data_IF_929566242129
#
_entry.id   IF_929566242129
#
_cell.length_a   1.000
_cell.length_b   1.000
_cell.length_c   1.000
_cell.angle_alpha   90.00
_cell.angle_beta   90.00
_cell.angle_gamma   90.00
#
_symmetry.space_group_name_H-M   'P 1'
#
loop_
_entity.id
_entity.type
_entity.pdbx_description
1 polymer ?
#
# COMPACT_ATOMS: atom_id res chain seq x y z
N UNK A 1 -7.84 -12.52 -3.77
CA UNK A 1 -6.85 -13.12 -3.80
C UNK A 1 -7.33 -13.91 -2.37
N UNK A 2 -6.48 -15.08 -2.39
CA UNK A 2 -6.79 -16.37 -1.40
C UNK A 2 -5.41 -16.26 -0.33
N UNK A 3 -6.02 -16.67 1.37
CA UNK A 3 -5.18 -16.09 2.64
C UNK A 3 -3.68 -16.90 2.17
N UNK A 4 -3.51 -17.63 1.27
CA UNK A 4 -2.20 -18.18 0.86
C UNK A 4 -1.26 -17.03 0.30
N UNK A 5 -1.83 -16.43 -1.00
CA UNK A 5 -1.27 -15.53 -1.42
C UNK A 5 -0.99 -14.02 -0.53
N UNK A 6 -2.03 -14.29 0.40
CA UNK A 6 -1.55 -13.16 1.63
C UNK A 6 -0.38 -13.76 2.54
N UNK A 7 -0.26 -14.49 2.77
CA UNK A 7 0.92 -15.28 3.25
C UNK A 7 2.15 -15.45 2.79
N UNK A 8 1.86 -15.39 1.75
CA UNK A 8 3.41 -15.63 0.80
C UNK A 8 4.15 -14.11 0.97
N UNK A 9 3.07 -13.04 0.76
CA UNK A 9 3.56 -11.69 0.42
C UNK A 9 4.36 -11.86 2.14
N UNK A 10 3.45 -12.07 3.07
CA UNK A 10 3.71 -11.25 4.70
C UNK A 10 4.72 -12.22 5.04
N UNK A 11 5.36 -13.37 4.21
CA UNK A 11 6.05 -14.32 4.88
C UNK A 11 7.64 -14.05 5.90
N UNK A 12 8.64 -13.00 4.81
CA UNK A 12 9.73 -12.34 5.68
C UNK A 12 9.36 -11.70 6.81
N UNK A 13 8.28 -10.97 7.11
CA UNK A 13 7.54 -10.18 7.99
C UNK A 13 7.31 -10.99 9.14
N UNK A 14 6.68 -11.90 9.06
CA UNK A 14 6.03 -12.56 10.16
C UNK A 14 7.16 -13.52 10.41
N UNK A 15 8.40 -14.18 9.89
CA UNK A 15 8.89 -14.67 10.55
C UNK A 15 10.08 -13.91 11.29
N UNK A 16 10.37 -12.53 10.87
CA UNK A 16 11.34 -11.81 11.63
C UNK A 16 10.41 -10.84 13.21
N UNK A 17 8.99 -10.96 12.98
CA UNK A 17 8.74 -10.80 13.99
C UNK A 17 8.50 -11.84 15.01
N UNK A 18 8.25 -13.37 14.64
CA UNK A 18 8.51 -14.64 15.49
C UNK A 18 9.40 -14.24 16.28
N UNK A 19 11.18 -14.39 15.47
CA UNK A 19 12.17 -14.25 15.95
C UNK A 19 12.37 -13.12 17.08
N UNK A 20 11.94 -12.05 16.80
CA UNK A 20 12.34 -11.04 17.49
C UNK A 20 11.07 -10.88 19.16
N UNK A 21 9.87 -11.66 18.41
CA UNK A 21 9.23 -12.23 19.59
C UNK A 21 9.75 -13.68 20.98
N UNK A 22 10.13 -14.47 20.06
CA UNK A 22 10.85 -15.33 20.97
C UNK A 22 11.99 -15.20 21.45
N UNK A 23 12.78 -14.28 20.93
CA UNK A 23 13.98 -13.22 21.68
C UNK A 23 13.56 -12.76 23.07
N UNK A 24 12.63 -11.92 22.88
CA UNK A 24 12.35 -11.28 24.00
C UNK A 24 11.83 -11.96 25.26
N UNK A 25 10.70 -12.29 24.69
CA UNK A 25 9.49 -13.22 25.78
C UNK A 25 10.02 -14.34 26.38
N UNK A 26 11.37 -15.39 25.62
CA UNK A 26 12.31 -16.46 26.35
C UNK A 26 13.05 -15.78 27.22
N UNK A 27 13.74 -13.73 27.01
CA UNK A 27 14.69 -13.97 28.22
C UNK A 27 13.57 -13.08 28.81
N UNK A 28 12.83 -12.19 29.25
CA UNK A 28 12.40 -12.23 30.04
C UNK A 28 11.62 -13.25 30.89
N UNK A 29 11.39 -13.96 30.65
CA UNK A 29 10.95 -15.77 31.18
C UNK A 29 11.94 -16.41 32.05
N UNK A 30 13.28 -16.47 31.42
CA UNK A 30 14.45 -16.50 31.87
C UNK A 30 15.11 -15.95 32.67
N UNK A 31 15.28 -14.46 32.36
CA UNK A 31 15.76 -13.12 33.84
C UNK A 31 14.75 -13.65 34.87
N UNK A 32 13.46 -13.84 34.48
CA UNK A 32 12.28 -14.19 35.95
C UNK A 32 13.01 -15.14 36.78
N UNK A 33 12.91 -16.47 35.85
CA UNK A 33 13.41 -17.82 36.67
C UNK A 33 14.74 -17.60 37.24
N UNK A 34 15.74 -17.29 36.68
CA UNK A 34 17.20 -16.94 37.43
C UNK A 34 17.06 -16.26 38.46
N UNK A 35 16.20 -15.07 38.56
CA UNK A 35 15.62 -14.30 39.83
C UNK A 35 15.12 -14.99 40.96
N UNK A 36 14.52 -16.12 40.40
CA UNK A 36 13.68 -16.80 41.76
C UNK A 36 14.51 -17.78 42.27
N UNK A 37 15.55 -18.60 41.72
CA UNK A 37 15.82 -19.86 41.68
C UNK A 37 17.78 -19.42 41.99
N UNK A 38 18.14 -18.64 42.56
CA UNK A 38 19.43 -17.63 42.53
C UNK A 38 19.70 -18.64 43.34
N UNK A 39 19.83 -18.78 44.37
CA UNK A 39 20.18 -19.80 45.40
C UNK A 39 19.93 -21.09 45.31
N UNK A 40 19.52 -21.92 44.11
CA UNK A 40 19.68 -23.59 44.27
C UNK A 40 20.01 -23.46 42.77
N UNK A 41 20.79 -22.29 41.94
CA UNK A 41 21.11 -22.48 40.60
C UNK A 41 22.11 -23.57 40.11
N UNK A 42 21.37 -25.03 39.55
CA UNK A 42 22.63 -25.95 39.32
C UNK A 42 22.27 -26.19 38.06
N UNK A 43 23.09 -26.90 37.26
CA UNK A 43 23.23 -27.02 35.51
C UNK A 43 21.84 -28.00 35.01
N UNK A 44 21.50 -28.51 35.98
CA UNK A 44 20.21 -29.21 35.42
C UNK A 44 18.88 -28.57 35.73
N UNK A 45 18.94 -27.48 36.67
CA UNK A 45 17.64 -26.53 36.91
C UNK A 45 17.71 -25.67 35.70
N UNK A 46 18.89 -24.55 35.69
CA UNK A 46 19.52 -23.80 34.58
C UNK A 46 18.84 -24.76 33.19
N UNK A 47 19.24 -25.67 32.49
CA UNK A 47 18.56 -26.60 31.60
C UNK A 47 17.18 -26.78 31.55
N UNK A 48 16.69 -27.13 32.31
CA UNK A 48 14.83 -26.85 32.39
C UNK A 48 14.18 -25.78 32.31
N UNK A 49 15.01 -24.64 33.08
CA UNK A 49 14.35 -23.38 32.90
C UNK A 49 14.79 -22.43 31.67
N UNK A 50 16.04 -22.84 30.97
CA UNK A 50 15.95 -22.56 29.55
C UNK A 50 15.16 -23.11 28.45
N UNK A 51 14.76 -24.32 28.87
CA UNK A 51 13.96 -24.90 27.74
C UNK A 51 12.39 -24.48 27.98
N UNK A 52 11.76 -24.47 29.32
CA UNK A 52 10.48 -23.49 29.46
C UNK A 52 10.67 -22.47 28.96
N UNK A 53 11.78 -21.34 29.50
CA UNK A 53 11.72 -20.44 28.39
C UNK A 53 11.83 -19.86 26.96
N UNK A 54 12.21 -20.56 26.55
CA UNK A 54 12.09 -21.37 24.74
C UNK A 54 10.51 -21.55 24.59
N UNK A 55 9.67 -22.50 25.08
CA UNK A 55 8.50 -22.88 25.28
C UNK A 55 7.91 -21.85 25.27
N UNK A 56 7.63 -21.02 26.32
CA UNK A 56 7.10 -19.64 26.89
C UNK A 56 7.24 -18.57 25.58
N UNK A 57 8.34 -18.46 25.04
CA UNK A 57 8.71 -17.22 24.12
C UNK A 57 8.00 -17.79 22.70
N UNK A 58 8.17 -19.25 22.38
CA UNK A 58 7.62 -19.67 21.24
C UNK A 58 6.54 -19.60 21.44
N UNK A 59 5.52 -19.85 22.41
CA UNK A 59 4.16 -19.94 22.36
C UNK A 59 3.51 -18.35 22.02
N UNK A 60 4.23 -17.57 22.83
CA UNK A 60 4.06 -15.76 22.54
C UNK A 60 4.13 -15.13 21.80
N UNK A 61 5.26 -15.81 20.47
CA UNK A 61 5.61 -15.49 19.25
C UNK A 61 4.28 -15.15 18.46
N UNK A 62 3.59 -16.73 18.75
CA UNK A 62 2.65 -17.84 18.06
C UNK A 62 1.41 -16.72 17.95
N UNK A 63 1.36 -16.70 19.38
CA UNK A 63 0.16 -15.65 19.68
C UNK A 63 0.12 -14.39 18.87
N UNK A 64 0.89 -13.65 19.30
CA UNK A 64 1.08 -11.91 18.92
C UNK A 64 1.71 -12.45 17.40
N UNK A 65 1.95 -13.13 16.48
CA UNK A 65 1.78 -13.28 15.08
C UNK A 65 0.16 -13.29 14.54
N UNK A 66 -0.27 -14.21 15.37
CA UNK A 66 -1.68 -14.74 15.19
C UNK A 66 -2.60 -13.33 15.26
N UNK A 67 -2.18 -12.68 16.16
CA UNK A 67 -3.30 -11.30 16.73
C UNK A 67 -2.53 -9.88 15.13
N UNK A 68 -1.20 -10.22 14.90
CA UNK A 68 -0.76 -9.05 14.07
C UNK A 68 -1.39 -9.77 12.64
N UNK A 69 -1.67 -11.11 12.62
CA UNK A 69 -2.21 -11.67 11.32
C UNK A 69 -3.62 -10.99 10.78
N UNK A 70 -4.62 -11.32 12.46
CA UNK A 70 -5.83 -10.77 11.96
C UNK A 70 -5.64 -9.03 12.12
N UNK A 71 -5.26 -8.21 12.70
CA UNK A 71 -5.50 -6.56 12.55
C UNK A 71 -4.64 -6.73 11.34
N UNK A 72 -4.07 -7.17 10.51
CA UNK A 72 -3.29 -6.75 9.00
C UNK A 72 -4.11 -7.31 8.28
N UNK A 73 -4.91 -7.96 8.51
CA UNK A 73 -5.77 -8.62 7.76
C UNK A 73 -7.34 -7.73 7.31
N UNK A 74 -7.82 -7.73 8.19
CA UNK A 74 -8.58 -6.19 8.42
C UNK A 74 -8.54 -5.18 7.99
N UNK A 75 -7.14 -4.41 8.20
CA UNK A 75 -6.99 -3.60 7.23
C UNK A 75 -6.53 -3.33 5.81
N UNK A 76 -6.42 -4.82 5.77
CA UNK A 76 -6.18 -5.16 3.91
C UNK A 76 -7.34 -5.38 3.03
N UNK A 77 -8.20 -6.14 3.80
CA UNK A 77 -9.85 -6.69 3.23
C UNK A 77 -10.18 -5.63 2.41
N UNK A 78 -10.00 -4.56 3.14
CA UNK A 78 -10.96 -3.36 1.83
C UNK A 78 -9.99 -3.15 0.82
N UNK A 79 -8.94 -3.33 0.95
CA UNK A 79 -8.16 -3.18 -0.53
C UNK A 79 -7.90 -4.12 -1.42
N UNK A 80 -7.98 -5.22 -0.87
CA UNK A 80 -8.31 -6.73 -1.63
C UNK A 80 -9.57 -6.24 -2.46
N UNK A 81 -10.42 -6.23 -1.72
CA UNK A 81 -11.59 -5.96 -2.00
C UNK A 81 -12.02 -4.94 -2.70
N UNK A 82 -11.62 -3.81 -2.85
CA UNK A 82 -11.07 -2.48 -3.92
C UNK A 82 -11.04 -3.03 -5.61
N UNK A 83 -9.72 -3.66 -5.08
CA UNK A 83 -8.82 -4.77 -6.20
C UNK A 83 -9.67 -5.18 -6.83
N UNK A 84 -10.45 -6.39 -6.05
CA UNK A 84 -11.13 -7.41 -6.82
C UNK A 84 -12.57 -6.94 -7.61
N UNK A 85 -13.06 -5.77 -6.75
CA UNK A 85 -14.27 -4.75 -7.44
C UNK A 85 -13.42 -4.22 -8.73
N UNK A 86 -12.21 -3.84 -8.94
CA UNK A 86 -11.55 -3.23 -10.04
C UNK A 86 -11.76 -4.25 -11.52
N UNK A 87 -12.80 -3.64 -12.80
CA UNK A 87 -12.58 -4.21 -13.65
C UNK A 87 -11.12 -4.86 -14.46
N UNK A 88 -11.09 -5.99 -14.25
CA UNK A 88 -10.32 -6.93 -15.19
C UNK A 88 -9.52 -6.01 -15.89
N UNK A 89 -9.67 -5.91 -17.48
CA UNK A 89 -9.76 -4.69 -18.30
C UNK A 89 -8.88 -3.42 -17.61
N UNK A 90 -9.66 -2.87 -17.10
CA UNK A 90 -8.63 -1.94 -16.38
C UNK A 90 -7.78 -2.16 -15.38
N UNK A 91 -7.62 -3.08 -14.94
CA UNK A 91 -6.06 -3.84 -14.00
C UNK A 91 -5.41 -4.08 -14.84
N UNK A 92 -5.33 -5.39 -16.02
CA UNK A 92 -4.52 -5.20 -16.47
C UNK A 92 -3.84 -4.03 -17.77
N UNK A 93 -4.77 -3.28 -18.30
CA UNK A 93 -4.38 -1.71 -18.83
C UNK A 93 -3.30 -0.70 -18.48
N UNK A 94 -3.75 -0.70 -16.76
CA UNK A 94 -3.24 -0.01 -15.40
C UNK A 94 -2.48 -0.85 -14.95
N UNK A 95 -2.05 -1.72 -15.60
CA UNK A 95 -0.81 -2.92 -14.57
C UNK A 95 -1.44 -2.95 -13.18
N UNK A 96 -2.54 -2.33 -12.43
CA UNK A 96 -2.45 -2.84 -10.98
C UNK A 96 -2.35 -3.92 -10.26
N UNK A 97 -1.75 -4.13 -9.17
CA UNK A 97 -0.89 -5.03 -8.26
C UNK A 97 -1.47 -4.61 -7.31
N UNK A 98 -1.21 -5.37 -6.11
CA UNK A 98 -1.28 -5.37 -5.04
C UNK A 98 0.33 -5.13 -4.18
N UNK A 99 0.80 -4.57 -3.49
CA UNK A 99 2.63 -4.32 -3.80
C UNK A 99 2.36 -4.22 -1.59
N UNK A 100 3.30 -4.68 -1.33
CA UNK A 100 3.53 -4.59 0.14
C UNK A 100 4.27 -3.47 -0.03
N UNK A 101 3.76 -2.36 0.85
CA UNK A 101 3.89 -1.28 1.12
C UNK A 101 5.28 -0.85 1.52
N UNK A 102 6.51 -0.13 1.36
CA UNK A 102 8.12 -0.21 2.01
C UNK A 102 7.88 0.28 3.42
N UNK A 103 7.81 -0.51 4.39
CA UNK A 103 7.85 -0.06 5.77
C UNK A 103 8.64 0.58 6.61
N UNK A 104 8.41 1.99 6.81
CA UNK A 104 9.25 2.11 8.22
C UNK A 104 8.61 1.49 9.55
N UNK A 105 9.58 0.65 9.74
CA UNK A 105 9.31 -0.57 10.20
C UNK A 105 8.55 -0.05 11.81
N UNK A 106 8.35 1.31 12.73
CA UNK A 106 8.22 1.71 13.52
C UNK A 106 6.89 1.41 13.63
N UNK A 107 5.18 1.92 13.00
CA UNK A 107 4.26 2.01 12.44
C UNK A 107 3.55 1.28 11.51
N UNK A 108 4.00 0.90 10.94
CA UNK A 108 2.98 0.29 9.83
C UNK A 108 3.61 -1.26 9.46
N UNK A 109 2.64 -2.43 10.08
CA UNK A 109 3.11 -3.28 9.67
C UNK A 109 2.10 -4.41 8.89
N UNK A 110 2.58 -4.59 7.50
CA UNK A 110 2.18 -5.04 6.81
C UNK A 110 0.85 -4.55 5.93
N UNK A 111 1.38 -3.48 5.81
CA UNK A 111 0.36 -1.90 5.05
C UNK A 111 0.55 -2.58 3.65
N UNK A 112 -0.11 -2.65 2.66
CA UNK A 112 -0.59 -2.61 1.27
C UNK A 112 -1.38 -1.70 0.73
N UNK A 113 -0.65 -1.82 -0.52
CA UNK A 113 -1.58 -0.78 -1.71
C UNK A 113 -1.76 -1.28 -2.83
N UNK A 114 -2.42 -0.83 -3.38
CA UNK A 114 -2.90 -1.03 -4.94
C UNK A 114 -1.75 0.06 -5.86
N UNK A 115 -0.79 -0.24 -6.54
CA UNK A 115 0.30 -0.07 -7.27
C UNK A 115 -0.06 -0.36 -8.69
N UNK A 116 0.04 0.41 -9.43
CA UNK A 116 0.22 0.58 -10.89
C UNK A 116 2.01 -0.35 -11.16
N UNK A 117 2.09 -1.50 -11.50
CA UNK A 117 3.52 -2.03 -11.74
C UNK A 117 4.56 -1.94 -13.00
N UNK A 118 4.40 -0.62 -13.69
CA UNK A 118 4.49 0.05 -14.86
C UNK A 118 4.30 1.21 -15.12
N UNK A 119 5.48 2.60 -15.25
CA UNK A 119 5.03 3.37 -15.55
C UNK A 119 3.44 3.34 -17.04
N UNK A 120 2.83 3.72 -16.07
CA UNK A 120 1.35 3.58 -17.27
C UNK A 120 0.74 4.83 -17.26
N UNK A 121 0.95 5.29 -18.73
CA UNK A 121 0.30 6.37 -19.32
C UNK A 121 -0.74 7.08 -18.12
N UNK A 122 -1.29 6.36 -17.47
CA UNK A 122 -2.67 6.45 -16.97
C UNK A 122 -2.31 6.26 -14.88
N UNK A 123 -1.22 6.59 -14.36
CA UNK A 123 -1.05 6.53 -12.98
C UNK A 123 -2.65 6.30 -11.87
N UNK A 124 -3.32 5.45 -11.40
CA UNK A 124 -4.03 5.38 -10.33
C UNK A 124 -3.64 5.12 -9.04
N UNK A 125 -4.15 6.32 -8.23
CA UNK A 125 -3.70 6.20 -7.17
C UNK A 125 -5.17 6.18 -6.16
N UNK A 126 -5.09 5.16 -4.84
CA UNK A 126 -5.97 4.75 -4.60
C UNK A 126 -5.68 5.17 -2.76
N UNK A 127 -6.76 6.16 -2.37
CA UNK A 127 -6.87 7.11 -1.29
C UNK A 127 -7.76 6.44 -0.43
N UNK A 128 -7.60 5.60 0.15
CA UNK A 128 -8.75 4.31 0.98
C UNK A 128 -9.31 5.19 1.78
N UNK A 129 -8.07 6.22 2.56
CA UNK A 129 -8.72 7.48 4.11
C UNK A 129 -9.68 8.00 3.62
N UNK A 130 -9.36 9.17 2.70
CA UNK A 130 -10.39 9.61 1.77
C UNK A 130 -11.88 9.29 1.15
N UNK A 131 -11.46 7.84 1.07
CA UNK A 131 -12.46 6.88 0.13
C UNK A 131 -12.58 7.22 -1.73
N UNK A 132 -11.03 7.72 -2.11
CA UNK A 132 -11.49 7.99 -3.25
C UNK A 132 -9.98 7.47 -3.90
N UNK A 133 -10.60 7.86 -5.45
CA UNK A 133 -9.34 7.22 -6.55
C UNK A 133 -9.32 8.00 -7.32
N UNK A 134 -8.16 8.66 -7.85
CA UNK A 134 -7.53 9.35 -8.60
C UNK A 134 -7.30 8.80 -9.37
N UNK A 135 -7.38 9.35 -10.96
CA UNK A 135 -6.68 8.60 -11.59
C UNK A 135 -6.15 10.18 -12.82
N UNK A 136 -4.71 10.19 -13.10
CA UNK A 136 -3.98 10.85 -13.39
C UNK A 136 -3.65 10.91 -15.05
N UNK A 137 -3.25 12.19 -15.46
CA UNK A 137 -2.63 12.10 -16.76
C UNK A 137 -1.36 12.79 -16.74
N UNK A 138 -0.12 12.49 -17.20
CA UNK A 138 1.44 13.45 -16.41
C UNK A 138 1.40 15.00 -17.88
N UNK A 139 1.56 15.68 -16.94
CA UNK A 139 1.71 16.68 -17.93
C UNK A 139 3.50 17.42 -17.24
N UNK A 140 4.35 17.69 -18.40
CA UNK A 140 5.08 18.77 -17.89
C UNK A 140 5.03 20.20 -17.31
N UNK A 141 5.06 19.45 -15.32
CA UNK A 141 4.79 20.53 -14.83
C UNK A 141 6.00 21.73 -15.27
N UNK A 142 7.27 21.33 -15.78
CA UNK A 142 8.35 22.36 -15.71
C UNK A 142 7.95 23.53 -16.53
N UNK A 143 7.40 23.32 -17.42
CA UNK A 143 6.64 23.90 -18.63
C UNK A 143 5.70 25.12 -18.56
N UNK A 144 4.92 25.06 -17.01
CA UNK A 144 4.00 25.75 -16.81
C UNK A 144 4.33 26.71 -16.31
N UNK A 145 4.10 27.97 -16.97
CA UNK A 145 4.77 29.23 -15.90
C UNK A 145 3.59 29.50 -15.18
N UNK A 146 4.16 29.87 -14.27
CA UNK A 146 3.51 30.08 -12.51
C UNK A 146 2.83 29.30 -12.29
N UNK A 147 3.20 28.11 -12.23
CA UNK A 147 2.29 26.54 -11.69
C UNK A 147 1.03 27.26 -10.90
N UNK A 148 1.94 27.37 -10.00
CA UNK A 148 0.24 28.01 -8.39
C UNK A 148 -0.64 28.44 -9.16
N UNK A 149 -0.77 29.34 -9.96
CA UNK A 149 -1.75 30.50 -10.63
C UNK A 149 -2.43 29.71 -11.86
N UNK A 150 -1.70 28.79 -12.36
CA UNK A 150 -2.40 27.71 -12.86
C UNK A 150 -3.01 26.70 -12.58
N UNK A 151 -2.96 26.23 -11.44
CA UNK A 151 -3.13 25.49 -10.28
C UNK A 151 -4.52 25.80 -10.12
N UNK A 152 -4.51 27.10 -9.44
CA UNK A 152 -5.90 27.52 -8.84
C UNK A 152 -6.85 28.09 -10.23
N UNK A 153 -6.55 28.20 -11.15
CA UNK A 153 -7.30 28.43 -12.01
C UNK A 153 -7.92 27.20 -12.76
N UNK A 154 -7.25 26.20 -13.12
CA UNK A 154 -7.78 24.92 -13.15
C UNK A 154 -8.33 24.39 -12.29
N UNK A 155 -8.59 24.55 -10.83
CA UNK A 155 -9.05 24.00 -9.56
C UNK A 155 -10.49 25.03 -9.51
N UNK A 156 -10.25 26.40 -10.26
CA UNK A 156 -11.96 27.26 -9.98
C UNK A 156 -12.32 26.39 -10.97
N UNK A 157 -12.20 26.40 -12.53
CA UNK A 157 -13.08 26.46 -13.70
C UNK A 157 -13.44 24.85 -13.71
N UNK A 158 -12.16 23.81 -13.38
CA UNK A 158 -12.97 22.54 -13.21
C UNK A 158 -13.59 21.56 -11.79
N UNK A 159 -13.67 22.51 -11.29
CA UNK A 159 -14.19 22.18 -9.77
C UNK A 159 -15.31 21.39 -9.88
N UNK A 160 -16.23 21.49 -10.43
CA UNK A 160 -17.72 20.35 -10.46
C UNK A 160 -17.44 19.05 -11.02
N UNK A 161 -16.12 18.69 -12.33
CA UNK A 161 -15.88 17.86 -12.50
C UNK A 161 -15.04 17.27 -11.25
N UNK A 162 -14.56 18.04 -10.13
CA UNK A 162 -13.55 17.27 -9.55
C UNK A 162 -11.99 16.81 -9.84
N UNK A 163 -11.82 17.94 -10.63
CA UNK A 163 -10.23 18.11 -11.96
C UNK A 163 -9.44 18.90 -11.09
N UNK A 164 -8.29 18.57 -10.70
CA UNK A 164 -7.55 19.24 -10.03
C UNK A 164 -5.85 19.15 -10.96
N UNK A 165 -5.20 20.36 -11.29
CA UNK A 165 -3.63 20.10 -11.05
C UNK A 165 -2.64 20.16 -10.30
N UNK A 166 -1.90 19.30 -10.33
CA UNK A 166 -0.90 18.71 -8.90
C UNK A 166 0.19 18.57 -9.84
N UNK A 167 1.61 18.17 -8.98
CA UNK A 167 2.90 18.29 -9.42
C UNK A 167 3.03 17.17 -10.19
N UNK A 168 2.06 16.18 -10.81
CA UNK A 168 2.22 15.02 -11.48
C UNK A 168 2.00 15.66 -12.80
N UNK A 169 0.61 16.24 -12.94
CA UNK A 169 -0.60 16.65 -13.84
C UNK A 169 -1.70 16.77 -13.60
N UNK A 170 -2.44 16.68 -14.72
CA UNK A 170 -4.05 16.76 -14.17
C UNK A 170 -4.58 15.08 -13.97
N UNK A 171 -5.77 15.63 -12.65
CA UNK A 171 -6.08 14.29 -12.21
C UNK A 171 -7.64 14.67 -11.83
N UNK A 172 -8.07 14.14 -12.10
CA UNK A 172 -10.08 13.20 -11.82
C UNK A 172 -10.09 12.33 -10.32
N UNK A 173 -10.73 13.18 -9.34
CA UNK A 173 -10.80 12.76 -8.57
C UNK A 173 -12.38 11.59 -8.19
N UNK A 174 -12.26 10.67 -8.46
CA UNK A 174 -13.84 9.87 -8.31
C UNK A 174 -13.99 9.59 -6.87
N UNK A 175 -15.06 9.21 -6.77
CA UNK A 175 -15.82 8.49 -5.19
C UNK A 175 -15.54 7.02 -5.32
N UNK A 176 -15.12 6.51 -4.09
CA UNK A 176 -15.13 4.96 -4.24
C UNK A 176 -16.56 4.06 -4.43
N UNK A 177 -17.41 4.82 -4.53
CA UNK A 177 -18.98 3.95 -4.64
C UNK A 177 -19.12 4.58 -6.52
N UNK A 178 -18.73 5.55 -6.66
CA UNK A 178 -18.77 5.84 -8.25
C UNK A 178 -18.00 4.52 -9.01
N UNK A 179 -16.49 4.59 -8.54
CA UNK A 179 -15.48 3.97 -8.93
C UNK A 179 -16.56 2.16 -9.08
N UNK A 180 -17.13 1.59 -8.72
CA UNK A 180 -17.24 0.49 -8.27
C UNK A 180 -17.83 -0.28 -9.19
N UNK A 181 -18.69 0.65 -9.85
CA UNK A 181 -19.51 1.03 -11.26
C UNK A 181 -18.78 1.54 -12.30
N UNK A 182 -17.88 1.46 -12.37
CA UNK A 182 -17.47 2.63 -13.44
C UNK A 182 -17.11 1.28 -14.59
N UNK A 183 -17.57 1.40 -15.59
CA UNK A 183 -16.86 0.74 -16.95
C UNK A 183 -16.30 1.44 -17.85
N UNK A 184 -15.46 0.18 -18.62
CA UNK A 184 -14.20 0.70 -19.62
C UNK A 184 -14.92 1.81 -20.30
N UNK A 185 -15.81 2.28 -20.71
CA UNK A 185 -16.26 2.94 -21.63
C UNK A 185 -15.94 4.38 -20.99
N UNK A 186 -16.55 4.52 -19.60
CA UNK A 186 -16.21 5.46 -18.48
C UNK A 186 -15.06 5.99 -18.09
N UNK A 187 -14.36 5.01 -18.04
CA UNK A 187 -12.85 5.44 -17.89
C UNK A 187 -12.27 5.62 -18.73
N UNK A 188 -12.61 5.00 -20.00
CA UNK A 188 -11.91 6.04 -21.50
C UNK A 188 -12.77 7.69 -21.45
N UNK A 189 -13.91 7.74 -21.40
CA UNK A 189 -14.31 9.14 -20.95
C UNK A 189 -13.33 9.54 -20.39
N UNK A 190 -13.56 9.34 -18.97
CA UNK A 190 -12.51 10.12 -18.21
C UNK A 190 -11.12 10.68 -18.55
N UNK A 191 -10.50 9.89 -19.25
CA UNK A 191 -9.19 9.49 -19.83
C UNK A 191 -8.93 10.83 -20.85
N UNK A 192 -9.87 10.38 -21.80
CA UNK A 192 -10.39 11.53 -22.74
C UNK A 192 -10.97 13.36 -22.51
N UNK A 193 -11.54 13.55 -21.47
CA UNK A 193 -11.58 14.26 -20.50
C UNK A 193 -10.33 14.84 -19.87
N UNK A 194 -9.92 14.09 -19.46
CA UNK A 194 -8.41 15.19 -19.01
C UNK A 194 -7.58 15.39 -20.02
N UNK A 195 -7.37 14.56 -21.21
CA UNK A 195 -6.80 15.01 -22.71
C UNK A 195 -6.93 15.92 -23.13
N UNK A 196 -8.50 15.93 -23.19
CA UNK A 196 -8.88 17.05 -23.70
C UNK A 196 -8.86 18.86 -23.16
N UNK A 197 -8.52 18.65 -21.54
CA UNK A 197 -9.00 19.42 -20.77
C UNK A 197 -7.38 19.95 -21.12
N UNK A 198 -6.43 19.47 -20.96
CA UNK A 198 -4.60 19.60 -21.00
C UNK A 198 -4.42 20.31 -22.86
N UNK A 199 -5.17 19.82 -23.17
CA UNK A 199 -4.75 20.07 -24.68
C UNK A 199 -5.78 21.87 -24.47
N UNK A 200 -6.28 22.35 -24.18
CA UNK A 200 -7.55 23.24 -23.88
C UNK A 200 -6.86 24.45 -23.11
N UNK A 201 -6.01 23.91 -22.08
CA UNK A 201 -5.27 24.84 -21.22
C UNK A 201 -3.62 24.61 -21.46
N UNK A 202 -3.42 24.54 -22.28
CA UNK A 202 -1.98 24.42 -23.45
C UNK A 202 -1.01 23.50 -22.15
N UNK A 203 -1.28 22.63 -21.44
CA UNK A 203 -0.25 21.48 -20.91
C UNK A 203 -0.35 20.71 -21.35
N UNK A 204 1.37 20.55 -21.99
CA UNK A 204 2.21 19.83 -22.82
C UNK A 204 2.04 18.47 -22.02
N UNK A 205 1.68 17.47 -22.72
CA UNK A 205 1.00 15.70 -21.82
C UNK A 205 2.63 14.94 -22.08
N UNK A 206 2.92 14.62 -21.38
CA UNK A 206 3.92 13.34 -21.28
C UNK A 206 3.88 12.84 -22.25
N UNK A 207 4.78 12.60 -23.26
CA UNK A 207 4.83 11.40 -24.40
C UNK A 207 5.55 10.00 -24.05
N UNK A 208 4.62 9.28 -23.18
CA UNK A 208 5.22 8.00 -23.19
C UNK A 208 6.01 6.69 -24.11
N UNK A 209 5.70 7.14 -25.32
CA UNK A 209 5.71 6.21 -26.43
C UNK A 209 7.08 7.25 -26.87
N UNK A 210 7.61 8.66 -26.94
CA UNK A 210 8.73 9.16 -27.05
C UNK A 210 10.38 8.71 -26.55
N UNK A 211 9.54 8.57 -25.15
CA UNK A 211 10.70 8.53 -24.03
C UNK A 211 11.17 7.45 -23.65
N UNK A 212 11.18 6.24 -24.77
CA UNK A 212 11.64 5.05 -24.81
C UNK A 212 11.39 4.18 -24.00
N UNK A 213 10.85 4.06 -22.84
CA UNK A 213 11.02 3.20 -21.44
C UNK A 213 10.11 2.09 -21.69
N UNK A 214 9.70 2.04 -22.77
CA UNK A 214 9.28 0.41 -22.80
C UNK A 214 9.91 -1.08 -22.90
N UNK A 215 11.12 -0.76 -22.59
CA UNK A 215 11.58 -1.92 -22.49
C UNK A 215 12.83 -2.08 -21.45
N UNK A 216 12.05 -3.30 -20.50
CA UNK A 216 12.52 -3.78 -19.09
C UNK A 216 11.45 -4.69 -18.56
#
# INVERSE_FOLDING_TARGET
MKFIEYFKLTKRTSNNLMNISLLIFSSIVFIMFIIIEYDNLNLSVFLKFLAISIFFGLLFSVFILSIAILVSFQKIKPIINLYNSTLKEIREKCGLIIYEKDLNFKFNYLEFEIIATKRTEYPIKFDLVNSQIWITIYNNVSKIENFNKKRLSILKKYRKEKIELTGWGLKKVISKNEWKNITESDFKKIVNQLKSISETENLEMYDFEKTGYNTG
#
